data_IF_597274919709
#
_entry.id   IF_597274919709
#
_cell.length_a   1.000
_cell.length_b   1.000
_cell.length_c   1.000
_cell.angle_alpha   90.00
_cell.angle_beta   90.00
_cell.angle_gamma   90.00
#
_symmetry.space_group_name_H-M   'P 1'
#
loop_
_entity.id
_entity.type
_entity.pdbx_description
1 polymer ?
#
# COMPACT_ATOMS: atom_id res chain seq x y z
N UNK A 1 -0.09 6.47 25.93
CA UNK A 1 0.70 5.59 25.89
C UNK A 1 1.39 5.03 24.25
N UNK A 2 2.48 5.15 23.80
CA UNK A 2 3.11 5.47 23.27
C UNK A 2 2.72 4.50 21.74
N UNK A 3 2.69 5.43 20.52
CA UNK A 3 3.99 6.18 19.74
C UNK A 3 4.23 6.64 18.55
N UNK A 4 2.86 6.09 17.62
CA UNK A 4 4.05 6.13 15.93
C UNK A 4 2.96 6.86 14.80
N UNK A 5 2.22 7.80 15.47
CA UNK A 5 2.17 8.53 14.36
C UNK A 5 3.11 8.97 13.37
N UNK A 6 4.31 8.90 13.61
CA UNK A 6 5.99 9.76 13.43
C UNK A 6 6.01 8.81 12.27
N UNK A 7 5.68 9.30 11.14
CA UNK A 7 6.37 8.73 9.36
C UNK A 7 5.91 9.91 8.93
N UNK A 8 5.65 11.70 9.25
CA UNK A 8 6.58 12.40 8.22
C UNK A 8 7.27 11.98 7.17
N UNK A 9 7.25 11.33 6.28
CA UNK A 9 8.09 11.00 5.12
C UNK A 9 7.87 12.63 4.13
N UNK A 10 8.91 14.05 4.98
CA UNK A 10 8.95 15.03 4.02
C UNK A 10 9.98 13.98 2.90
N UNK A 11 9.61 14.01 1.57
CA UNK A 11 9.96 13.71 0.20
C UNK A 11 9.94 14.42 -0.79
N UNK A 12 10.36 15.97 -0.90
CA UNK A 12 10.61 16.25 -2.34
C UNK A 12 8.98 16.97 -3.38
N UNK A 13 8.90 17.57 -4.11
CA UNK A 13 7.62 18.62 -4.44
C UNK A 13 7.01 18.00 -4.85
N UNK A 14 6.84 16.85 -4.60
CA UNK A 14 5.81 15.86 -5.52
C UNK A 14 5.35 15.09 -4.29
N UNK A 15 4.77 15.93 -3.37
CA UNK A 15 4.23 14.85 -1.77
C UNK A 15 3.18 14.22 -2.00
N UNK A 16 2.92 12.92 -2.24
CA UNK A 16 2.11 12.84 -2.46
C UNK A 16 1.75 12.35 -0.74
N UNK A 17 0.61 12.17 -0.08
CA UNK A 17 -0.07 12.00 0.74
C UNK A 17 -0.53 10.04 0.62
N UNK A 18 0.39 9.72 1.16
CA UNK A 18 0.13 8.43 1.43
C UNK A 18 -0.89 7.77 2.07
N UNK A 19 -1.62 8.58 2.85
CA UNK A 19 -2.75 8.29 3.64
C UNK A 19 -4.15 8.80 2.64
N UNK A 20 -3.77 9.62 1.97
CA UNK A 20 -4.78 9.61 0.86
C UNK A 20 -4.62 8.45 -0.04
N UNK A 21 -3.42 8.53 -0.33
CA UNK A 21 -3.61 6.95 -1.65
C UNK A 21 -3.90 5.69 -0.76
N UNK A 22 -3.53 5.60 0.40
CA UNK A 22 -3.83 4.51 1.00
C UNK A 22 -5.45 4.37 1.61
N UNK A 23 -6.13 5.46 1.95
CA UNK A 23 -7.63 5.41 2.21
C UNK A 23 -8.38 5.51 0.79
N UNK A 24 -8.08 5.86 -0.52
CA UNK A 24 -8.75 5.95 -1.31
C UNK A 24 -8.66 4.56 -2.47
N UNK A 25 -7.60 3.62 -1.84
CA UNK A 25 -7.36 2.36 -3.03
C UNK A 25 -7.45 1.14 -1.71
N UNK A 26 -7.95 1.38 -0.61
CA UNK A 26 -8.29 0.39 0.46
C UNK A 26 -9.43 -0.42 0.52
N UNK A 27 -10.08 -0.27 0.12
CA UNK A 27 -11.07 -0.96 -0.35
C UNK A 27 -10.73 -1.88 -1.92
N UNK A 28 -9.91 -1.47 -2.76
CA UNK A 28 -9.87 -2.30 -4.06
C UNK A 28 -8.18 -2.98 -3.98
N UNK A 29 -7.99 -2.59 -3.07
CA UNK A 29 -6.75 -3.55 -2.61
C UNK A 29 -7.25 -4.76 -1.65
N UNK A 30 -8.00 -4.20 -0.81
CA UNK A 30 -8.74 -5.36 -0.21
C UNK A 30 -9.36 -6.55 -0.72
N UNK A 31 -10.06 -5.96 -1.54
CA UNK A 31 -10.93 -7.04 -2.53
C UNK A 31 -9.94 -7.65 -3.43
N UNK A 32 -8.65 -6.96 -4.07
CA UNK A 32 -8.16 -7.85 -4.11
C UNK A 32 -7.22 -9.08 -3.73
N UNK A 33 -6.51 -8.32 -2.37
CA UNK A 33 -6.13 -9.50 -1.59
C UNK A 33 -7.35 -10.53 -1.14
N UNK A 34 -8.71 -10.14 -0.78
CA UNK A 34 -9.41 -11.44 -0.67
C UNK A 34 -9.55 -12.36 -1.67
N UNK A 35 -9.51 -11.68 -3.12
CA UNK A 35 -9.73 -12.76 -4.33
C UNK A 35 -8.28 -13.92 -4.81
N UNK A 36 -7.40 -13.37 -3.85
CA UNK A 36 -6.30 -13.98 -4.01
C UNK A 36 -5.90 -14.98 -2.91
N UNK A 37 -6.81 -14.80 -1.32
CA UNK A 37 -6.23 -15.88 -0.19
C UNK A 37 -7.13 -16.48 -0.18
N UNK A 38 -8.65 -15.81 -0.42
CA UNK A 38 -9.96 -16.30 -0.19
C UNK A 38 -10.33 -16.95 1.06
N UNK A 39 -9.55 -16.16 2.23
CA UNK A 39 -9.74 -15.76 3.57
C UNK A 39 -9.57 -14.20 4.19
N UNK A 40 -10.64 -13.79 5.08
CA UNK A 40 -10.90 -12.61 5.62
C UNK A 40 -9.15 -12.04 6.40
N UNK A 41 -8.90 -13.32 7.00
CA UNK A 41 -7.87 -12.80 8.21
C UNK A 41 -6.66 -12.93 7.17
N UNK A 42 -6.20 -13.58 6.02
CA UNK A 42 -5.29 -13.78 5.17
C UNK A 42 -5.55 -12.01 4.28
N UNK A 43 -6.50 -12.11 3.95
CA UNK A 43 -6.61 -10.84 3.20
C UNK A 43 -6.35 -9.84 3.90
N UNK A 44 -6.40 -9.63 4.92
CA UNK A 44 -5.99 -8.12 5.37
C UNK A 44 -4.73 -8.09 6.17
N UNK A 45 -4.00 -9.38 6.30
CA UNK A 45 -2.53 -9.62 6.52
C UNK A 45 -1.84 -8.48 5.28
N UNK A 46 -2.45 -9.55 4.44
CA UNK A 46 -2.11 -9.47 2.84
C UNK A 46 -1.84 -7.93 2.72
N UNK A 47 -3.05 -7.21 2.61
CA UNK A 47 -3.59 -5.50 2.75
C UNK A 47 -2.46 -4.76 3.41
N UNK A 48 -2.05 -5.61 4.67
CA UNK A 48 -1.27 -4.88 5.37
C UNK A 48 0.02 -4.28 4.70
N UNK A 49 0.38 -5.58 4.71
CA UNK A 49 1.66 -5.96 4.09
C UNK A 49 1.99 -5.27 2.64
N UNK A 50 0.81 -4.98 1.83
CA UNK A 50 1.12 -4.35 0.63
C UNK A 50 0.82 -2.92 1.22
N UNK A 51 0.24 -2.27 1.67
CA UNK A 51 0.74 -0.93 2.35
C UNK A 51 1.80 -0.64 2.76
N UNK A 52 2.54 -1.31 3.83
CA UNK A 52 3.57 -1.21 4.63
C UNK A 52 5.01 -1.33 3.31
N UNK A 53 4.91 -2.18 2.57
CA UNK A 53 5.72 -1.80 1.33
C UNK A 53 5.89 -1.03 0.66
N UNK A 54 4.48 -0.54 -0.34
CA UNK A 54 4.23 0.77 -0.43
C UNK A 54 4.57 1.75 0.16
N UNK A 55 4.78 1.80 1.78
CA UNK A 55 5.33 3.37 2.29
C UNK A 55 6.74 3.24 2.40
N UNK A 56 7.43 2.47 2.05
CA UNK A 56 8.69 2.06 2.21
C UNK A 56 9.55 1.79 0.84
N UNK A 57 8.41 1.97 -0.10
CA UNK A 57 8.96 2.17 -2.14
C UNK A 57 8.12 3.60 -2.35
N UNK A 58 7.37 4.32 -1.92
CA UNK A 58 7.11 5.62 -1.79
C UNK A 58 7.85 6.61 -2.22
N UNK A 59 9.00 6.99 -1.40
CA UNK A 59 10.36 7.39 -1.42
C UNK A 59 10.91 7.23 -3.08
N UNK A 60 10.92 6.45 -3.59
CA UNK A 60 11.42 5.84 -4.64
C UNK A 60 10.80 5.90 -5.86
N UNK A 61 9.40 6.03 -5.41
CA UNK A 61 8.51 5.85 -6.81
C UNK A 61 8.74 7.47 -7.38
N UNK A 62 9.27 7.34 -9.08
CA UNK A 62 9.46 8.35 -9.52
C UNK A 62 7.87 8.79 -10.41
N UNK A 63 6.66 8.49 -10.06
CA UNK A 63 6.08 8.82 -10.67
C UNK A 63 5.74 8.44 -12.28
N UNK A 64 6.54 7.48 -12.95
CA UNK A 64 6.18 6.64 -14.18
C UNK A 64 5.15 5.94 -13.97
N UNK A 65 4.15 5.74 -13.11
CA UNK A 65 2.86 4.80 -13.61
C UNK A 65 1.87 5.60 -12.68
N UNK A 66 0.69 5.08 -12.43
CA UNK A 66 -0.60 5.39 -11.63
C UNK A 66 0.00 4.52 -10.75
N UNK A 67 -0.17 5.43 -9.36
CA UNK A 67 0.20 4.51 -7.76
C UNK A 67 -0.57 3.36 -7.75
N UNK A 68 -1.93 3.40 -8.02
CA UNK A 68 -3.17 2.38 -8.01
C UNK A 68 -2.56 0.99 -8.84
N UNK A 69 -1.62 1.55 -10.18
CA UNK A 69 -1.10 0.18 -10.77
C UNK A 69 0.06 -0.06 -10.18
N UNK A 70 0.69 0.70 -9.39
CA UNK A 70 1.93 -0.02 -8.61
C UNK A 70 1.30 -0.92 -7.60
N UNK A 71 0.96 0.18 -7.01
CA UNK A 71 -0.04 -0.81 -5.27
C UNK A 71 -0.66 -1.93 -6.21
N UNK A 72 -1.49 -2.65 -6.99
CA UNK A 72 -1.84 -3.52 -7.78
C UNK A 72 -0.69 -5.04 -7.91
N UNK A 73 0.12 -4.16 -8.39
CA UNK A 73 1.75 -4.91 -8.49
C UNK A 73 2.32 -5.63 -7.38
N UNK A 74 2.46 -4.61 -6.58
CA UNK A 74 2.98 -4.84 -4.47
C UNK A 74 2.09 -6.06 -4.30
N UNK A 75 0.76 -6.28 -4.67
CA UNK A 75 -0.47 -6.72 -3.88
C UNK A 75 -0.21 -8.40 -4.32
N UNK A 76 -0.08 -8.52 -5.72
CA UNK A 76 -0.03 -9.25 -6.55
C UNK A 76 1.34 -10.27 -6.36
N UNK A 77 2.28 -9.88 -6.49
CA UNK A 77 3.49 -10.16 -5.82
C UNK A 77 3.69 -10.78 -4.90
N UNK A 78 2.95 -10.36 -3.78
CA UNK A 78 3.19 -10.94 -2.24
C UNK A 78 1.60 -12.04 -1.92
N UNK A 79 0.78 -11.78 -2.94
CA UNK A 79 -0.54 -12.93 -3.14
C UNK A 79 -0.23 -14.52 -3.69
N UNK A 80 1.24 -14.03 -4.57
CA UNK A 80 2.08 -15.36 -5.31
C UNK A 80 3.23 -15.66 -4.55
N UNK A 81 3.35 -16.12 -3.57
CA UNK A 81 4.37 -16.34 -2.35
C UNK A 81 3.94 -17.09 -1.32
#
# INVERSE_FOLDING_TARGET
MIDQTEKNIQAGPQSYDIKEVITSNSQAIYRLCYRLTGNVEDAKDLTQEVFIRAYKGLGNFKGQSEIKTWLYRIAIILGSS
#
